data_IF_861411104835
#
_entry.id   IF_861411104835
#
_cell.length_a   1.000
_cell.length_b   1.000
_cell.length_c   1.000
_cell.angle_alpha   90.00
_cell.angle_beta   90.00
_cell.angle_gamma   90.00
#
_symmetry.space_group_name_H-M   'P 1'
#
loop_
_entity.id
_entity.type
_entity.pdbx_description
1 polymer ?
#
# COMPACT_ATOMS: atom_id res chain seq x y z
N UNK A 1 -1.09 20.11 9.67
CA UNK A 1 -1.99 19.89 10.11
C UNK A 1 -2.32 20.94 11.45
N UNK A 2 -3.58 21.42 11.28
CA UNK A 2 -4.25 22.77 12.15
C UNK A 2 -5.49 21.14 13.04
N UNK A 3 -5.61 21.20 14.24
CA UNK A 3 -6.53 20.35 14.55
C UNK A 3 -7.72 20.79 13.86
N UNK A 4 -7.93 22.31 13.11
CA UNK A 4 -9.64 22.54 12.22
C UNK A 4 -9.35 21.78 11.07
N UNK A 5 -8.89 20.92 10.60
CA UNK A 5 -8.73 21.06 9.33
C UNK A 5 -8.70 19.16 9.34
N UNK A 6 -9.47 18.40 10.78
CA UNK A 6 -9.87 17.00 11.12
C UNK A 6 -10.95 16.47 10.41
N UNK A 7 -11.87 16.80 10.26
CA UNK A 7 -12.94 16.63 9.21
C UNK A 7 -12.87 16.80 7.84
N UNK A 8 -11.92 17.72 7.19
CA UNK A 8 -11.66 17.27 6.16
C UNK A 8 -10.48 16.57 5.45
N UNK A 9 -9.92 15.68 6.20
CA UNK A 9 -8.66 14.61 6.50
C UNK A 9 -9.92 13.49 6.70
N UNK A 10 -10.66 13.55 7.71
CA UNK A 10 -11.45 12.01 7.82
C UNK A 10 -11.99 12.27 6.66
N UNK A 11 -12.98 13.03 5.95
CA UNK A 11 -13.77 12.95 4.54
C UNK A 11 -13.24 12.71 3.56
N UNK A 12 -11.58 13.02 2.94
CA UNK A 12 -10.48 12.53 2.41
C UNK A 12 -10.51 10.82 2.44
N UNK A 13 -10.26 10.91 3.48
CA UNK A 13 -10.19 9.19 4.27
C UNK A 13 -10.64 7.96 3.75
N UNK A 14 -12.15 8.35 4.52
CA UNK A 14 -13.78 7.81 3.77
C UNK A 14 -13.74 7.65 2.65
N UNK A 15 -13.68 8.47 1.92
CA UNK A 15 -13.93 8.87 0.17
C UNK A 15 -12.80 8.07 -0.44
N UNK A 16 -11.69 8.22 -0.20
CA UNK A 16 -10.24 7.44 -0.64
C UNK A 16 -10.28 5.96 -0.82
N UNK A 17 -10.76 5.64 0.92
CA UNK A 17 -10.99 4.56 0.87
C UNK A 17 -11.66 3.47 -0.15
N UNK A 18 -13.44 4.12 0.28
CA UNK A 18 -14.29 3.79 -0.53
C UNK A 18 -14.05 3.71 -2.17
N UNK A 19 -13.68 4.74 -2.62
CA UNK A 19 -13.11 4.69 -3.51
C UNK A 19 -12.34 3.72 -4.44
N UNK A 20 -11.57 3.12 -3.48
CA UNK A 20 -10.16 2.05 -3.68
C UNK A 20 -10.96 0.78 -3.42
N UNK A 21 -11.73 0.76 -2.43
CA UNK A 21 -12.84 -0.57 -2.35
C UNK A 21 -13.44 -1.06 -3.58
N UNK A 22 -14.60 -0.22 -3.85
CA UNK A 22 -15.45 0.11 -5.33
C UNK A 22 -14.56 -0.62 -6.57
N UNK A 23 -12.92 0.29 -6.90
CA UNK A 23 -12.57 -0.21 -7.90
C UNK A 23 -11.64 -1.38 -7.90
N UNK A 24 -11.78 -1.96 -6.57
CA UNK A 24 -10.61 -3.14 -6.59
C UNK A 24 -11.87 -4.64 -6.42
N UNK A 25 -13.01 -4.38 -5.89
CA UNK A 25 -14.40 -5.05 -6.24
C UNK A 25 -14.39 -5.40 -7.74
N UNK A 26 -14.46 -4.75 -8.66
CA UNK A 26 -14.51 -4.20 -9.98
C UNK A 26 -13.38 -4.86 -10.90
N UNK A 27 -12.15 -4.84 -10.30
CA UNK A 27 -10.99 -5.54 -11.07
C UNK A 27 -11.25 -7.18 -10.58
N UNK A 28 -11.62 -7.32 -9.07
CA UNK A 28 -12.08 -9.14 -8.64
C UNK A 28 -12.48 -9.66 -9.64
N UNK A 29 -14.28 -8.99 -9.22
CA UNK A 29 -15.64 -9.01 -10.62
C UNK A 29 -14.78 -9.66 -11.94
N UNK A 30 -14.27 -8.54 -12.47
CA UNK A 30 -13.87 -9.09 -14.10
C UNK A 30 -12.90 -9.92 -13.99
N UNK A 31 -12.07 -9.85 -13.50
CA UNK A 31 -10.50 -11.25 -13.42
C UNK A 31 -11.47 -12.73 -13.12
N UNK A 32 -12.49 -12.70 -12.13
CA UNK A 32 -13.28 -14.10 -12.00
C UNK A 32 -14.18 -14.54 -12.60
N UNK A 33 -14.52 -13.53 -14.03
CA UNK A 33 -15.70 -13.77 -15.12
C UNK A 33 -14.86 -13.88 -15.99
N UNK A 34 -13.67 -13.43 -16.72
CA UNK A 34 -13.19 -13.62 -17.87
C UNK A 34 -11.76 -14.43 -17.63
N UNK A 35 -10.62 -14.35 -16.54
CA UNK A 35 -9.91 -15.29 -16.42
C UNK A 35 -9.82 -16.71 -15.63
N UNK A 36 -10.86 -16.87 -14.84
CA UNK A 36 -11.04 -17.56 -14.17
C UNK A 36 -11.90 -18.94 -14.65
N UNK A 37 -13.06 -18.25 -15.31
CA UNK A 37 -13.83 -19.05 -16.39
C UNK A 37 -13.12 -19.50 -17.70
N UNK A 38 -11.96 -18.82 -17.97
CA UNK A 38 -11.47 -19.61 -19.30
C UNK A 38 -9.77 -20.44 -18.42
N UNK A 39 -9.49 -20.52 -17.26
CA UNK A 39 -8.77 -21.32 -16.74
C UNK A 39 -7.25 -20.67 -16.86
N UNK A 40 -7.12 -18.91 -16.96
CA UNK A 40 -6.35 -18.73 -17.38
C UNK A 40 -5.37 -18.23 -16.00
N UNK A 41 -4.40 -18.57 -15.52
CA UNK A 41 -3.46 -18.18 -14.52
C UNK A 41 -2.92 -16.74 -15.09
N UNK A 42 -2.48 -15.98 -14.14
CA UNK A 42 -2.18 -14.41 -13.66
C UNK A 42 -0.46 -15.14 -13.96
N UNK A 43 0.15 -15.23 -14.89
CA UNK A 43 1.94 -14.88 -14.34
C UNK A 43 2.42 -13.56 -14.90
N UNK A 44 1.54 -12.92 -15.64
CA UNK A 44 1.94 -11.25 -15.89
C UNK A 44 0.76 -10.12 -16.12
N UNK A 45 1.76 -8.88 -15.51
CA UNK A 45 0.09 -7.96 -15.94
C UNK A 45 -0.59 -7.70 -17.43
N UNK A 46 0.13 -8.29 -18.50
CA UNK A 46 -0.16 -8.66 -19.62
C UNK A 46 -1.61 -9.37 -19.51
N UNK A 47 -1.43 -10.27 -18.98
CA UNK A 47 -2.86 -11.62 -18.61
C UNK A 47 -4.05 -10.90 -17.68
N UNK A 48 -3.82 -9.91 -16.72
CA UNK A 48 -4.20 -8.85 -15.88
C UNK A 48 -5.23 -8.02 -16.96
N UNK A 49 -4.19 -7.34 -17.90
CA UNK A 49 -4.89 -6.85 -19.10
C UNK A 49 -5.96 -7.45 -19.58
N UNK A 50 -5.83 -8.22 -20.23
CA UNK A 50 -6.95 -9.10 -20.52
C UNK A 50 -8.25 -9.59 -20.21
N UNK A 51 -8.43 -9.06 -18.27
CA UNK A 51 -8.89 -9.17 -17.78
C UNK A 51 -10.23 -7.96 -18.17
N UNK A 52 -9.78 -6.90 -18.64
CA UNK A 52 -10.51 -6.00 -19.21
C UNK A 52 -11.04 -6.25 -20.52
N UNK A 53 -10.83 -6.87 -21.33
CA UNK A 53 -11.47 -7.34 -23.08
C UNK A 53 -12.92 -7.35 -22.86
N UNK A 54 -13.66 -7.76 -22.19
CA UNK A 54 -15.00 -7.60 -22.32
C UNK A 54 -15.41 -6.41 -21.82
N UNK A 55 -14.76 -4.87 -21.13
CA UNK A 55 -15.58 -3.87 -20.70
C UNK A 55 -15.42 -3.23 -22.12
N UNK A 56 -13.72 -3.17 -22.54
CA UNK A 56 -13.28 -2.10 -23.60
C UNK A 56 -12.92 -2.52 -24.89
N UNK A 57 -12.95 -4.06 -25.12
CA UNK A 57 -12.71 -4.76 -26.10
C UNK A 57 -11.43 -4.71 -26.77
N UNK A 58 -11.05 -4.01 -27.71
CA UNK A 58 -9.63 -4.05 -28.34
C UNK A 58 -8.59 -2.96 -27.71
N UNK A 59 -9.81 -2.26 -27.06
CA UNK A 59 -8.77 -0.90 -26.61
C UNK A 59 -8.35 -1.30 -24.41
N UNK A 60 -8.99 -2.17 -24.52
CA UNK A 60 -8.87 -2.48 -22.98
C UNK A 60 -7.08 -3.22 -22.67
N UNK A 61 -6.67 -3.29 -23.27
CA UNK A 61 -4.82 -3.71 -23.25
C UNK A 61 -3.87 -2.13 -23.35
N UNK A 62 -4.61 -1.08 -24.19
CA UNK A 62 -4.11 -0.13 -24.04
C UNK A 62 -4.63 1.06 -22.76
N UNK A 63 -5.90 0.91 -22.03
CA UNK A 63 -6.06 1.68 -21.51
C UNK A 63 -5.62 0.86 -20.35
N UNK A 64 -5.49 -0.01 -20.00
CA UNK A 64 -4.76 -0.89 -19.04
C UNK A 64 -3.31 -0.79 -18.70
N UNK A 65 -2.75 -0.20 -19.90
CA UNK A 65 -1.27 0.31 -20.09
C UNK A 65 -0.99 1.38 -19.24
N UNK A 66 -1.92 2.51 -20.22
CA UNK A 66 -1.80 3.45 -19.15
C UNK A 66 -2.22 3.88 -18.40
N UNK A 67 -3.31 3.26 -17.80
CA UNK A 67 -3.73 3.16 -16.60
C UNK A 67 -2.05 2.42 -15.05
N UNK A 68 -2.01 1.59 -15.79
CA UNK A 68 -0.93 0.80 -14.83
C UNK A 68 0.38 1.69 -15.05
N UNK A 69 0.92 1.97 -16.20
CA UNK A 69 1.76 3.17 -16.31
C UNK A 69 1.28 4.16 -15.26
N UNK A 70 0.42 5.02 -15.50
CA UNK A 70 0.20 6.00 -14.38
C UNK A 70 0.08 5.76 -13.06
N UNK A 71 -0.49 4.53 -12.59
CA UNK A 71 -0.57 4.36 -11.18
C UNK A 71 1.02 3.90 -10.50
N UNK A 72 1.61 3.30 -11.45
CA UNK A 72 3.26 2.96 -10.85
C UNK A 72 4.36 4.09 -11.13
N UNK A 73 3.83 4.88 -12.12
CA UNK A 73 4.55 6.26 -11.75
C UNK A 73 4.51 7.14 -10.27
N UNK A 74 2.72 7.50 -9.99
CA UNK A 74 2.62 7.56 -8.91
C UNK A 74 3.02 7.07 -7.59
N UNK A 75 3.53 5.76 -8.09
CA UNK A 75 3.48 4.59 -6.72
C UNK A 75 5.32 5.26 -6.26
N UNK A 76 5.78 4.63 -7.73
CA UNK A 76 6.82 5.40 -7.74
C UNK A 76 8.10 6.29 -7.26
N UNK A 77 6.89 7.41 -7.60
CA UNK A 77 7.53 9.17 -6.93
C UNK A 77 6.69 9.10 -5.29
N UNK A 78 5.46 9.00 -5.03
CA UNK A 78 5.49 9.22 -3.35
C UNK A 78 5.66 8.17 -2.36
N UNK A 79 5.92 6.59 -3.03
CA UNK A 79 6.35 5.74 -1.79
C UNK A 79 8.05 5.96 -1.70
N UNK A 80 9.22 6.33 -2.26
CA UNK A 80 10.40 6.92 -2.00
C UNK A 80 10.47 7.86 -1.09
N UNK A 81 9.99 8.78 -1.34
CA UNK A 81 9.83 9.81 -1.03
C UNK A 81 9.39 9.80 0.72
N UNK A 82 8.16 8.99 0.55
CA UNK A 82 7.38 8.85 2.11
C UNK A 82 8.32 8.01 3.02
N UNK A 83 9.32 7.07 2.51
CA UNK A 83 9.94 6.31 3.26
C UNK A 83 11.09 6.58 3.37
N UNK A 84 11.86 8.07 2.61
CA UNK A 84 13.19 8.79 2.85
C UNK A 84 12.53 9.29 4.10
N UNK A 85 11.45 10.19 3.83
CA UNK A 85 11.18 10.77 5.13
C UNK A 85 11.39 10.16 6.35
N UNK A 86 10.57 8.93 6.03
CA UNK A 86 10.66 8.54 7.85
C UNK A 86 11.84 8.19 8.68
N UNK A 87 12.64 7.06 7.43
CA UNK A 87 14.12 7.05 7.67
C UNK A 87 14.91 8.47 8.23
N UNK A 88 14.97 9.32 7.83
CA UNK A 88 15.63 10.35 8.32
C UNK A 88 15.32 11.28 9.16
N UNK A 89 14.03 11.17 9.85
CA UNK A 89 12.98 11.59 11.03
C UNK A 89 13.45 10.57 12.10
N UNK A 90 13.10 8.80 11.53
CA UNK A 90 14.28 8.38 13.28
C UNK A 90 15.61 8.38 13.42
N UNK A 91 16.61 9.05 12.21
CA UNK A 91 17.97 8.90 12.55
C UNK A 91 18.07 10.48 12.78
N UNK A 92 17.19 11.21 13.31
CA UNK A 92 17.55 12.81 13.24
C UNK A 92 18.14 13.33 12.61
N UNK A 93 18.32 13.02 11.12
CA UNK A 93 18.90 13.80 10.29
C UNK A 93 17.82 14.86 9.94
N UNK A 94 18.46 15.99 9.11
CA UNK A 94 16.86 16.91 8.72
C UNK A 94 16.60 16.88 7.61
N UNK A 95 15.12 16.59 7.57
CA UNK A 95 14.13 15.82 6.45
C UNK A 95 13.52 16.92 6.34
N UNK A 96 13.56 17.62 4.70
CA UNK A 96 12.75 18.78 4.38
C UNK A 96 12.24 18.69 2.72
N UNK A 97 11.28 18.70 2.03
CA UNK A 97 11.46 18.75 0.79
C UNK A 97 11.69 19.72 0.30
N UNK A 98 11.50 21.03 0.84
CA UNK A 98 11.53 22.02 1.37
C UNK A 98 12.65 22.98 0.97
N UNK A 99 14.04 22.19 1.59
CA UNK A 99 15.31 21.94 1.29
C UNK A 99 16.10 22.24 -0.01
N UNK A 100 17.27 22.52 -0.35
CA UNK A 100 17.50 22.45 -1.59
C UNK A 100 18.60 20.94 -1.55
N UNK A 101 18.46 20.33 -2.56
CA UNK A 101 20.03 19.16 -3.39
C UNK A 101 20.41 19.21 -2.58
N UNK A 102 21.28 20.38 -2.10
CA UNK A 102 22.50 20.70 -0.98
C UNK A 102 22.31 20.51 0.52
N UNK A 103 21.70 20.42 0.79
CA UNK A 103 21.34 20.10 2.41
C UNK A 103 20.90 18.99 2.67
N UNK A 104 20.58 18.01 1.82
CA UNK A 104 19.77 16.47 2.66
C UNK A 104 20.50 15.59 1.63
N UNK A 105 21.82 15.58 1.38
CA UNK A 105 22.45 14.35 0.29
C UNK A 105 21.93 13.19 1.02
N UNK A 106 21.78 12.49 2.25
CA UNK A 106 20.78 11.59 2.66
C UNK A 106 20.04 11.28 1.71
N UNK A 107 18.73 12.21 2.39
CA UNK A 107 17.74 11.94 1.44
C UNK A 107 17.92 11.85 0.01
N UNK A 108 18.30 12.78 -1.28
CA UNK A 108 18.26 12.23 -2.06
C UNK A 108 19.31 11.14 -2.73
N UNK A 109 20.35 10.76 -1.77
CA UNK A 109 20.85 9.53 -1.99
C UNK A 109 20.09 8.41 -1.69
N UNK A 110 19.13 8.21 -0.37
CA UNK A 110 18.02 7.09 -0.09
C UNK A 110 17.04 6.57 -1.20
N UNK A 111 16.59 8.28 -1.68
CA UNK A 111 15.70 8.33 -2.60
C UNK A 111 15.76 7.49 -3.97
N UNK A 112 17.22 8.16 -4.21
CA UNK A 112 17.83 7.68 -5.83
C UNK A 112 18.30 6.36 -6.04
N UNK A 113 18.71 5.95 -4.32
CA UNK A 113 19.20 4.58 -4.40
C UNK A 113 17.56 3.38 -4.58
N UNK A 114 16.78 3.65 -3.60
CA UNK A 114 15.62 3.10 -3.37
C UNK A 114 15.23 2.80 -5.23
N UNK A 115 14.76 3.88 -5.95
CA UNK A 115 14.47 3.94 -7.03
C UNK A 115 15.20 3.08 -8.83
N UNK A 116 16.92 3.20 -8.26
CA UNK A 116 17.98 1.99 -8.99
C UNK A 116 17.50 1.51 -8.91
N UNK A 117 17.38 0.78 -7.92
CA UNK A 117 17.77 -1.03 -6.89
C UNK A 117 16.13 -1.59 -6.97
N UNK A 118 14.93 -0.35 -6.90
CA UNK A 118 13.63 -1.10 -7.70
C UNK A 118 13.71 -1.56 -9.36
N UNK A 119 14.26 -0.16 -10.04
CA UNK A 119 14.21 -0.78 -11.52
C UNK A 119 15.28 -1.67 -11.39
N UNK A 120 16.95 -1.89 -11.08
CA UNK A 120 17.35 -2.68 -11.22
C UNK A 120 17.32 -4.20 -11.10
N UNK A 121 16.43 -4.74 -9.72
CA UNK A 121 15.76 -5.38 -9.69
C UNK A 121 14.68 -6.07 -11.00
N UNK A 122 13.71 -5.39 -10.84
CA UNK A 122 13.11 -5.40 -12.32
C UNK A 122 13.52 -5.75 -13.45
N UNK A 123 14.57 -5.09 -13.82
CA UNK A 123 15.10 -5.35 -15.05
C UNK A 123 16.10 -6.99 -15.30
N UNK A 124 16.26 -7.57 -14.33
CA UNK A 124 16.77 -9.00 -14.65
C UNK A 124 15.83 -9.55 -15.34
N UNK A 125 16.40 -10.27 -16.32
CA UNK A 125 15.28 -10.83 -16.84
C UNK A 125 15.58 -12.26 -16.05
N UNK A 126 14.01 -13.32 -16.55
CA UNK A 126 13.48 -14.19 -15.74
C UNK A 126 12.60 -13.95 -14.22
N UNK A 127 12.85 -12.68 -13.95
CA UNK A 127 12.28 -12.69 -12.40
C UNK A 127 10.88 -12.54 -12.46
N UNK A 128 10.24 -14.07 -11.36
CA UNK A 128 9.02 -13.79 -11.21
C UNK A 128 8.07 -12.71 -10.53
N UNK A 129 7.57 -11.79 -11.24
CA UNK A 129 7.40 -10.57 -10.67
C UNK A 129 6.29 -10.47 -10.03
N UNK A 130 4.98 -11.35 -10.29
CA UNK A 130 4.25 -12.05 -9.86
C UNK A 130 4.30 -12.22 -8.16
N UNK A 131 5.01 -13.49 -8.32
CA UNK A 131 5.76 -13.95 -6.97
C UNK A 131 6.28 -12.78 -6.05
N UNK A 132 7.47 -11.89 -6.16
CA UNK A 132 7.69 -11.05 -5.91
C UNK A 132 7.02 -10.31 -5.01
N UNK A 133 6.16 -9.77 -5.84
CA UNK A 133 4.66 -8.74 -5.52
C UNK A 133 3.81 -9.93 -4.68
N UNK A 134 3.42 -10.35 -4.77
CA UNK A 134 2.75 -11.45 -3.69
C UNK A 134 3.37 -11.51 -2.13
N UNK A 135 4.71 -11.67 -2.16
CA UNK A 135 5.46 -11.98 -1.32
C UNK A 135 5.32 -10.52 -0.24
N UNK A 136 5.68 -9.84 -1.16
CA UNK A 136 5.83 -7.98 -0.80
C UNK A 136 4.21 -7.72 -0.07
N UNK A 137 3.04 -7.81 -0.67
CA UNK A 137 1.83 -8.16 -0.18
C UNK A 137 1.67 -8.69 1.12
N UNK A 138 2.13 -9.99 1.03
CA UNK A 138 2.13 -10.90 2.46
C UNK A 138 2.76 -10.41 3.64
N UNK A 139 4.38 -9.99 3.30
CA UNK A 139 5.25 -8.97 4.48
C UNK A 139 4.17 -7.72 4.94
N UNK A 140 3.43 -7.23 3.68
CA UNK A 140 3.07 -6.04 4.30
C UNK A 140 2.06 -6.12 5.04
N UNK A 141 0.95 -7.40 5.05
CA UNK A 141 -0.21 -8.11 5.52
C UNK A 141 0.30 -8.51 7.00
N UNK A 142 1.42 -8.97 6.73
CA UNK A 142 1.83 -9.86 8.19
C UNK A 142 2.19 -8.11 9.11
N UNK A 143 3.36 -7.26 8.40
CA UNK A 143 3.61 -5.85 9.27
C UNK A 143 2.17 -5.37 9.99
N UNK A 144 1.24 -4.96 9.12
CA UNK A 144 0.53 -4.47 9.33
C UNK A 144 -0.43 -4.14 10.55
N UNK A 145 -0.64 -5.41 11.56
CA UNK A 145 -1.45 -5.08 13.09
C UNK A 145 -0.43 -4.74 14.16
N UNK A 146 1.04 -5.47 13.80
CA UNK A 146 1.67 -4.73 14.49
C UNK A 146 2.14 -2.64 14.58
N UNK A 147 1.85 -2.29 13.35
CA UNK A 147 1.46 -0.49 12.96
C UNK A 147 0.66 -0.36 13.90
N UNK A 148 -0.41 -0.54 13.54
CA UNK A 148 -2.14 -0.89 14.16
C UNK A 148 -1.97 -0.83 15.59
N UNK A 149 -1.24 -2.01 16.11
CA UNK A 149 -1.36 -1.68 17.49
C UNK A 149 -0.87 -0.67 18.21
N UNK A 150 0.75 -0.36 17.60
CA UNK A 150 1.29 1.05 17.89
C UNK A 150 0.33 2.22 18.04
N UNK A 151 0.04 2.33 16.55
CA UNK A 151 -1.05 3.20 16.19
C UNK A 151 -2.05 3.93 17.47
N UNK A 152 -2.42 2.66 17.74
CA UNK A 152 -3.63 2.47 19.06
C UNK A 152 -3.27 2.76 20.25
N UNK A 153 -1.92 2.35 20.51
CA UNK A 153 -1.49 2.52 21.51
C UNK A 153 -1.39 4.29 22.08
N UNK A 154 -0.82 4.99 20.74
CA UNK A 154 -0.42 6.03 20.89
C UNK A 154 -1.74 7.24 20.60
N UNK A 155 -2.99 6.91 20.14
CA UNK A 155 -3.87 7.49 20.26
C UNK A 155 -4.58 7.54 21.06
N UNK A 156 -4.49 6.24 22.23
CA UNK A 156 -4.90 6.05 23.40
C UNK A 156 -3.91 6.98 24.92
N UNK A 157 -2.82 7.18 24.32
CA UNK A 157 -2.48 7.93 25.34
C UNK A 157 -2.94 9.54 25.26
N UNK A 158 -2.99 9.55 26.31
CA UNK A 158 -3.35 10.72 27.06
C UNK A 158 -2.44 11.87 27.14
N UNK A 159 -1.27 11.33 27.49
CA UNK A 159 0.20 12.18 27.37
C UNK A 159 0.12 13.13 26.02
N UNK A 160 -0.23 12.26 24.91
CA UNK A 160 0.33 12.41 23.66
C UNK A 160 -0.89 13.55 22.81
N UNK A 161 -2.29 12.58 23.24
CA UNK A 161 -3.61 12.84 22.58
C UNK A 161 -4.19 14.04 23.34
N UNK A 162 -4.01 14.18 24.46
CA UNK A 162 -4.45 15.12 25.42
C UNK A 162 -6.36 14.50 26.23
N UNK A 163 -7.19 16.07 25.16
CA UNK A 163 -8.64 15.82 25.23
C UNK A 163 -8.83 14.88 23.88
N UNK A 164 -8.23 14.64 22.94
CA UNK A 164 -8.90 14.23 21.49
C UNK A 164 -8.42 12.63 21.57
N UNK A 165 -8.14 12.00 22.72
CA UNK A 165 -8.27 10.53 22.91
C UNK A 165 -9.51 9.69 22.39
N UNK A 166 -9.04 8.87 22.09
CA UNK A 166 -10.12 8.06 21.67
C UNK A 166 -11.37 7.48 22.49
N UNK A 167 -12.81 7.56 22.01
CA UNK A 167 -14.07 7.33 22.73
C UNK A 167 -14.05 5.80 23.00
N UNK A 168 -14.46 5.51 24.31
CA UNK A 168 -14.35 3.97 24.73
C UNK A 168 -15.31 3.25 23.74
N UNK A 169 -16.01 3.64 23.02
CA UNK A 169 -16.78 3.02 21.39
C UNK A 169 -15.68 2.98 20.33
N UNK A 170 -15.32 3.46 20.05
CA UNK A 170 -13.92 3.71 19.04
C UNK A 170 -13.00 2.29 19.40
N UNK A 171 -12.56 2.77 20.71
CA UNK A 171 -11.42 2.30 21.29
C UNK A 171 -12.05 0.51 21.30
N UNK A 172 -12.97 0.11 21.44
CA UNK A 172 -13.53 -1.27 20.72
C UNK A 172 -13.64 -1.70 19.89
N UNK A 173 -14.57 -0.91 19.01
CA UNK A 173 -14.49 -1.19 17.59
C UNK A 173 -12.97 -1.16 16.92
N UNK A 174 -12.30 -0.21 17.15
CA UNK A 174 -10.48 0.03 16.95
C UNK A 174 -9.70 -2.00 17.36
N UNK A 175 -9.34 -2.03 18.76
CA UNK A 175 -9.02 -3.19 18.92
C UNK A 175 -10.03 -4.23 18.65
N UNK A 176 -11.00 -4.40 18.58
CA UNK A 176 -11.69 -5.46 17.88
C UNK A 176 -11.04 -5.63 16.24
N UNK A 177 -11.05 -4.50 15.19
CA UNK A 177 -10.79 -4.74 13.95
C UNK A 177 -9.15 -5.23 14.50
N UNK A 178 -8.60 -4.56 14.88
CA UNK A 178 -6.24 -4.77 15.39
C UNK A 178 -7.17 -6.40 15.79
N UNK A 179 -7.62 -7.03 16.39
CA UNK A 179 -7.82 -8.23 16.60
C UNK A 179 -8.36 -9.16 15.36
N UNK A 180 -8.99 -8.74 15.00
CA UNK A 180 -9.54 -9.62 13.22
C UNK A 180 -8.23 -9.81 12.36
N UNK A 181 -7.97 -8.60 12.55
CA UNK A 181 -6.60 -8.09 11.08
C UNK A 181 -5.27 -9.44 11.51
N UNK A 182 -5.20 -9.62 12.92
CA UNK A 182 -3.86 -10.22 13.70
C UNK A 182 -4.60 -11.26 13.55
N UNK A 183 -5.39 -11.84 14.10
CA UNK A 183 -5.78 -13.67 13.66
C UNK A 183 -5.52 -13.51 11.98
N UNK A 184 -6.39 -12.70 11.33
CA UNK A 184 -6.21 -13.55 9.74
C UNK A 184 -4.78 -13.34 9.56
N UNK A 185 -4.21 -12.51 9.78
CA UNK A 185 -2.51 -12.08 9.55
C UNK A 185 -1.75 -13.55 10.17
N UNK A 186 -2.32 -13.88 11.93
CA UNK A 186 -1.32 -15.18 12.18
C UNK A 186 -2.25 -16.72 10.87
N UNK A 187 -3.14 -16.18 10.85
CA UNK A 187 -3.95 -17.29 9.70
C UNK A 187 -3.58 -17.78 8.57
N UNK A 188 -2.90 -17.05 8.01
CA UNK A 188 -2.06 -16.48 6.77
C UNK A 188 -0.41 -17.07 6.81
N UNK A 189 -0.19 -16.64 8.02
CA UNK A 189 1.59 -16.86 7.79
C UNK A 189 1.29 -18.18 8.85
N UNK A 190 0.28 -19.08 9.72
CA UNK A 190 0.44 -20.39 9.54
C UNK A 190 0.00 -20.80 8.55
N UNK A 191 -0.83 -20.60 7.62
CA UNK A 191 -0.79 -21.15 6.12
C UNK A 191 0.26 -21.64 5.74
N UNK A 192 1.04 -20.77 5.16
CA UNK A 192 2.52 -20.36 4.73
C UNK A 192 3.30 -21.10 5.32
N UNK A 193 3.21 -21.70 6.80
CA UNK A 193 4.07 -22.36 7.70
C UNK A 193 3.89 -23.91 7.29
N UNK A 194 2.67 -23.89 7.39
CA UNK A 194 1.98 -25.78 7.51
C UNK A 194 1.61 -26.15 6.24
N UNK A 195 2.14 -25.47 5.21
CA UNK A 195 1.83 -25.77 4.08
C UNK A 195 3.22 -25.92 3.07
N UNK A 196 3.96 -26.65 3.97
CA UNK A 196 5.60 -27.27 3.39
C UNK A 196 5.28 -29.01 3.37
#
# INVERSE_FOLDING_TARGET
LKAEDYQYTRMDVIIGSVTVNVVAFFIIMLCAVTLFQNGIRIESAKDAAQALAPLAGEYASWLFAFGLLNASLFAASILPISTAYTICEAFGWESSLNRKFLEAPQFYGLYSLMVFLGAGIILLPDMPLITIMYYSQVINGAILPVILVFMLLLVNDRKIMREYTNSLAMNIVSWLTVAILTLLSLTMIGFALFSK
#
